data_IF_150895825722
#
_entry.id   IF_150895825722
#
_cell.length_a   1.000
_cell.length_b   1.000
_cell.length_c   1.000
_cell.angle_alpha   90.00
_cell.angle_beta   90.00
_cell.angle_gamma   90.00
#
_symmetry.space_group_name_H-M   'P 1'
#
loop_
_entity.id
_entity.type
_entity.pdbx_description
1 polymer ?
#
# COMPACT_ATOMS: atom_id res chain seq x y z
N UNK A 1 -65.78 -27.13 21.57
CA UNK A 1 -64.50 -26.75 21.58
C UNK A 1 -63.96 -26.70 20.55
N UNK A 2 -63.06 -25.52 20.32
CA UNK A 2 -62.42 -25.37 19.20
C UNK A 2 -60.76 -25.34 19.17
N UNK A 3 -59.79 -26.20 18.95
CA UNK A 3 -58.81 -26.63 19.25
C UNK A 3 -58.42 -25.23 18.06
N UNK A 4 -57.98 -23.99 17.98
CA UNK A 4 -56.99 -23.16 16.94
C UNK A 4 -55.79 -23.91 17.18
N UNK A 5 -54.97 -24.41 16.36
CA UNK A 5 -53.34 -25.25 16.02
C UNK A 5 -53.22 -24.23 15.27
N UNK A 6 -52.30 -22.99 15.79
CA UNK A 6 -51.19 -22.22 15.11
C UNK A 6 -50.52 -22.92 14.79
N UNK A 7 -50.28 -22.61 13.26
CA UNK A 7 -49.21 -23.02 12.31
C UNK A 7 -48.30 -22.08 12.35
N UNK A 8 -47.17 -21.42 13.01
CA UNK A 8 -46.49 -20.51 12.80
C UNK A 8 -45.18 -20.98 11.34
N UNK A 9 -45.51 -20.90 10.40
CA UNK A 9 -44.71 -20.52 9.25
C UNK A 9 -43.32 -20.23 9.90
N UNK A 10 -42.32 -20.16 10.08
CA UNK A 10 -40.88 -19.53 10.57
C UNK A 10 -40.32 -19.43 8.97
N UNK A 11 -40.49 -17.62 8.43
CA UNK A 11 -39.63 -17.98 7.29
C UNK A 11 -38.29 -17.80 7.51
N UNK A 12 -37.11 -18.99 7.11
CA UNK A 12 -36.04 -18.68 7.55
C UNK A 12 -35.41 -17.68 6.34
N UNK A 13 -35.20 -16.58 6.96
CA UNK A 13 -34.28 -15.44 5.88
C UNK A 13 -32.79 -15.63 6.00
N UNK A 14 -32.34 -16.82 4.83
CA UNK A 14 -31.07 -16.66 4.83
C UNK A 14 -30.60 -15.07 4.19
N UNK A 15 -29.30 -14.87 4.96
CA UNK A 15 -28.92 -13.50 5.03
C UNK A 15 -27.76 -14.36 3.74
N UNK A 16 -27.73 -13.95 2.56
CA UNK A 16 -26.75 -14.37 1.62
C UNK A 16 -25.44 -12.81 1.78
N UNK A 17 -24.50 -13.56 2.69
CA UNK A 17 -23.63 -12.87 2.93
C UNK A 17 -22.70 -12.38 1.64
N UNK A 18 -22.83 -11.58 0.91
CA UNK A 18 -21.93 -11.06 -0.23
C UNK A 18 -20.54 -10.48 0.57
N UNK A 19 -19.30 -11.52 0.64
CA UNK A 19 -17.94 -11.59 0.81
C UNK A 19 -17.48 -10.78 -0.33
N UNK A 20 -17.56 -9.58 -0.18
CA UNK A 20 -17.42 -8.45 -0.80
C UNK A 20 -15.85 -8.50 -0.92
N UNK A 21 -15.10 -9.58 -1.34
CA UNK A 21 -13.86 -9.29 -1.57
C UNK A 21 -12.78 -8.07 -1.26
N UNK A 22 -12.55 -7.80 -0.30
CA UNK A 22 -11.73 -6.93 0.14
C UNK A 22 -10.24 -6.60 0.15
N UNK A 23 -9.62 -7.81 -0.73
CA UNK A 23 -8.34 -7.82 -1.04
C UNK A 23 -7.56 -6.49 -1.38
N UNK A 24 -8.35 -5.32 -1.91
CA UNK A 24 -7.68 -4.47 -2.69
C UNK A 24 -7.22 -3.30 -1.33
N UNK A 25 -8.20 -2.85 -0.50
CA UNK A 25 -8.10 -2.17 0.46
C UNK A 25 -6.80 -2.40 1.79
N UNK A 26 -6.23 -3.32 1.81
CA UNK A 26 -5.47 -3.94 2.66
C UNK A 26 -3.94 -3.59 2.23
N UNK A 27 -3.76 -3.44 0.70
CA UNK A 27 -2.35 -3.35 0.16
C UNK A 27 -1.77 -1.64 0.11
N UNK A 28 -3.56 -1.06 -0.16
CA UNK A 28 -3.20 0.50 -0.05
C UNK A 28 -3.22 0.96 1.58
N UNK A 29 -3.51 0.25 2.31
CA UNK A 29 -3.47 0.34 3.89
C UNK A 29 -2.23 0.05 4.58
N UNK A 30 -1.59 -0.91 4.22
CA UNK A 30 -0.16 -1.29 4.46
C UNK A 30 0.72 -0.21 3.91
N UNK A 31 0.88 0.25 2.50
CA UNK A 31 1.69 1.19 1.97
C UNK A 31 1.66 2.14 2.65
N UNK A 32 0.37 2.63 3.42
CA UNK A 32 0.16 4.15 3.74
C UNK A 32 0.84 4.19 5.09
N UNK A 33 0.83 3.05 5.81
CA UNK A 33 1.39 2.71 6.89
C UNK A 33 2.89 2.21 7.38
N UNK A 34 3.50 2.37 6.20
CA UNK A 34 4.83 1.57 6.12
C UNK A 34 5.83 2.40 6.74
N UNK A 35 6.83 2.53 7.49
CA UNK A 35 7.39 3.49 7.79
C UNK A 35 8.66 3.90 6.87
N UNK A 36 8.89 3.27 6.09
CA UNK A 36 10.00 3.59 4.79
C UNK A 36 9.05 5.05 3.91
N UNK A 37 7.53 4.90 4.03
CA UNK A 37 6.83 5.73 2.91
C UNK A 37 7.31 7.31 3.61
N UNK A 38 7.01 7.21 4.75
CA UNK A 38 7.18 8.23 5.80
C UNK A 38 8.50 8.99 5.20
N UNK A 39 9.56 8.15 5.59
CA UNK A 39 11.23 8.34 5.18
C UNK A 39 11.48 9.03 3.73
N UNK A 40 10.68 8.20 2.58
CA UNK A 40 10.77 8.79 1.56
C UNK A 40 10.33 9.75 1.01
N UNK A 41 8.62 10.66 1.58
CA UNK A 41 8.26 11.35 1.57
C UNK A 41 8.64 12.50 1.95
N UNK A 42 9.45 12.55 3.18
CA UNK A 42 10.52 13.48 3.88
C UNK A 42 11.40 13.90 2.85
N UNK A 43 12.10 12.80 2.82
CA UNK A 43 13.68 13.10 2.61
C UNK A 43 13.78 12.97 0.87
N UNK A 44 12.99 12.44 -0.28
CA UNK A 44 13.14 12.08 -1.42
C UNK A 44 12.86 13.15 -1.83
N UNK A 45 11.51 13.99 -1.76
CA UNK A 45 11.06 15.40 -2.11
C UNK A 45 11.62 16.80 -1.56
N UNK A 46 12.99 16.50 -1.33
CA UNK A 46 13.57 18.02 -0.85
C UNK A 46 14.40 18.25 -1.97
N UNK A 47 14.32 17.41 -2.94
CA UNK A 47 14.99 17.94 -4.24
C UNK A 47 14.45 18.29 -5.47
N UNK A 48 13.13 17.22 -5.45
CA UNK A 48 12.69 16.26 -6.81
C UNK A 48 11.42 16.13 -6.53
N UNK A 49 10.19 15.90 -6.98
CA UNK A 49 8.98 15.44 -6.49
C UNK A 49 9.30 14.02 -7.37
N UNK A 50 7.90 12.75 -6.56
CA UNK A 50 7.56 11.88 -7.27
C UNK A 50 7.77 10.98 -8.63
N UNK A 51 7.76 12.14 -9.64
CA UNK A 51 7.90 12.14 -11.18
C UNK A 51 8.70 11.33 -11.84
N UNK A 52 9.88 11.78 -11.21
CA UNK A 52 11.24 11.24 -11.34
C UNK A 52 11.47 9.47 -11.04
N UNK A 53 10.36 9.06 -10.06
CA UNK A 53 10.52 7.43 -10.41
C UNK A 53 9.08 6.90 -9.92
N UNK A 54 7.98 7.68 -10.20
CA UNK A 54 6.68 6.97 -9.97
C UNK A 54 5.84 5.94 -11.02
N UNK A 55 6.75 6.13 -12.17
CA UNK A 55 6.80 4.85 -13.23
C UNK A 55 7.70 4.21 -13.24
N UNK A 56 9.03 3.79 -12.68
CA UNK A 56 10.06 3.39 -12.82
C UNK A 56 9.68 2.04 -11.60
N UNK A 57 10.28 0.48 -12.07
CA UNK A 57 9.87 -0.50 -11.61
C UNK A 57 11.18 -0.86 -11.42
N UNK A 58 11.59 -1.16 -10.14
CA UNK A 58 12.75 -1.85 -9.66
C UNK A 58 12.72 -2.84 -8.69
N UNK A 59 13.32 -3.98 -8.59
CA UNK A 59 13.20 -4.55 -7.17
C UNK A 59 13.78 -3.90 -5.85
N UNK A 60 13.95 -4.15 -4.65
CA UNK A 60 14.60 -3.94 -3.14
C UNK A 60 15.86 -3.52 -3.75
N UNK A 61 16.71 -4.58 -4.21
CA UNK A 61 18.56 -3.96 -4.35
C UNK A 61 18.56 -2.56 -5.68
N UNK A 62 18.06 -2.71 -6.49
CA UNK A 62 17.95 -1.65 -7.84
C UNK A 62 17.69 -0.18 -7.17
N UNK A 63 16.39 -0.32 -5.77
CA UNK A 63 16.18 0.68 -5.47
C UNK A 63 16.91 1.20 -4.20
N UNK A 64 17.43 0.49 -3.62
CA UNK A 64 18.63 0.50 -2.62
C UNK A 64 20.15 1.40 -3.06
N UNK A 65 20.62 0.68 -4.63
CA UNK A 65 21.08 1.52 -5.16
C UNK A 65 21.07 2.92 -5.77
N UNK A 66 19.76 2.80 -6.39
CA UNK A 66 19.54 4.44 -6.82
C UNK A 66 19.28 5.00 -5.66
N UNK A 67 19.02 5.00 -4.07
CA UNK A 67 19.58 6.04 -3.07
C UNK A 67 20.76 5.71 -2.67
N UNK A 68 22.15 5.04 -2.60
CA UNK A 68 22.80 5.30 -2.91
C UNK A 68 23.36 6.37 -3.63
N UNK A 69 23.49 6.00 -5.04
CA UNK A 69 23.30 7.28 -6.25
C UNK A 69 22.82 8.74 -5.82
N UNK A 70 21.59 8.71 -5.46
CA UNK A 70 21.22 9.92 -4.39
C UNK A 70 22.96 10.25 -3.31
N UNK A 71 23.00 9.71 -2.74
CA UNK A 71 23.78 9.88 -1.35
C UNK A 71 25.12 10.54 -2.40
N UNK A 72 25.47 10.04 -3.05
CA UNK A 72 26.76 11.03 -4.20
C UNK A 72 26.05 12.10 -4.41
N UNK A 73 25.04 12.59 -4.60
CA UNK A 73 24.56 13.69 -5.20
C UNK A 73 23.85 14.93 -3.96
N UNK A 74 24.49 14.67 -2.87
CA UNK A 74 24.24 15.42 -1.16
C UNK A 74 23.23 14.68 -0.84
N UNK A 75 22.45 13.91 -0.85
CA UNK A 75 21.32 13.05 0.39
C UNK A 75 22.65 12.45 1.43
N UNK A 76 21.37 12.42 2.74
CA UNK A 76 22.34 12.99 3.78
C UNK A 76 21.09 11.95 4.70
N UNK A 77 21.74 10.43 4.45
CA UNK A 77 21.00 9.55 5.15
C UNK A 77 21.39 8.13 5.94
N UNK A 78 20.96 7.90 7.03
CA UNK A 78 21.23 6.91 7.79
C UNK A 78 21.18 5.55 7.42
N UNK A 79 22.28 4.66 7.50
CA UNK A 79 21.79 2.70 7.01
C UNK A 79 19.94 2.44 7.24
N UNK A 80 19.44 3.13 8.34
CA UNK A 80 18.07 2.91 9.27
C UNK A 80 16.87 3.26 7.88
N UNK A 81 17.75 4.68 7.70
CA UNK A 81 16.71 5.15 6.62
C UNK A 81 17.08 4.76 5.42
N UNK A 82 18.24 4.27 4.64
CA UNK A 82 18.24 4.02 3.26
C UNK A 82 17.82 2.38 3.34
N UNK A 83 17.43 1.54 4.13
CA UNK A 83 16.98 0.36 4.90
C UNK A 83 15.48 0.75 4.57
N UNK A 84 14.40 1.36 5.66
CA UNK A 84 13.12 1.32 5.41
C UNK A 84 13.04 2.25 4.08
N UNK A 85 13.60 2.76 3.38
CA UNK A 85 13.30 3.32 2.01
C UNK A 85 13.37 2.55 0.87
N UNK A 86 14.38 1.19 0.62
CA UNK A 86 14.85 0.57 0.35
C UNK A 86 13.36 -0.34 0.26
N UNK A 87 12.86 -0.40 1.49
CA UNK A 87 12.22 -2.17 1.65
C UNK A 87 10.75 -1.41 0.70
N UNK A 88 10.29 -0.13 1.45
CA UNK A 88 8.98 0.69 1.00
C UNK A 88 9.09 1.00 -0.33
N UNK A 89 9.86 1.33 -1.19
CA UNK A 89 10.01 1.53 -2.74
C UNK A 89 10.26 -0.07 -3.74
N UNK A 90 11.19 -1.22 -2.99
CA UNK A 90 11.07 -2.32 -3.39
C UNK A 90 9.69 -3.03 -2.93
N UNK A 91 8.53 -3.05 -2.25
CA UNK A 91 7.11 -3.32 -2.61
C UNK A 91 6.22 -2.51 -3.04
N UNK A 92 6.44 -1.17 -2.77
CA UNK A 92 5.33 -0.52 -3.80
C UNK A 92 5.75 0.19 -4.96
N UNK A 93 6.85 0.28 -5.20
CA UNK A 93 7.43 0.12 -6.77
C UNK A 93 8.30 -0.78 -7.60
N UNK A 94 7.82 -2.02 -6.82
CA UNK A 94 8.84 -3.20 -7.32
C UNK A 94 8.20 -3.76 -8.82
N UNK A 95 8.55 -4.84 -9.09
CA UNK A 95 7.94 -5.67 -10.16
C UNK A 95 7.26 -6.02 -10.34
N UNK A 96 6.10 -5.63 -10.83
CA UNK A 96 4.41 -6.19 -11.02
C UNK A 96 3.31 -5.22 -9.94
N UNK A 97 4.17 -4.41 -9.17
CA UNK A 97 3.48 -3.42 -8.59
C UNK A 97 2.73 -2.37 -10.02
N UNK A 98 1.00 -2.09 -9.35
CA UNK A 98 0.55 -0.98 -10.11
C UNK A 98 1.19 0.05 -9.94
N UNK A 99 1.43 1.21 -11.28
CA UNK A 99 1.37 2.41 -11.03
C UNK A 99 0.62 3.05 -9.69
N UNK A 100 1.35 3.68 -8.83
CA UNK A 100 0.74 4.83 -7.80
C UNK A 100 0.00 5.48 -8.12
N UNK A 101 -1.40 5.48 -8.04
CA UNK A 101 -2.38 6.92 -8.29
C UNK A 101 -1.73 7.87 -7.94
N UNK A 102 -1.60 8.45 -8.55
CA UNK A 102 -0.97 10.15 -7.91
C UNK A 102 -2.02 10.80 -6.91
N UNK A 103 -1.20 11.10 -5.81
CA UNK A 103 -1.77 11.66 -4.82
C UNK A 103 -2.73 12.76 -5.57
N UNK A 104 -3.98 12.51 -5.47
CA UNK A 104 -4.62 13.97 -5.60
C UNK A 104 -4.74 15.04 -4.97
N UNK A 105 -4.27 15.92 -5.62
CA UNK A 105 -4.09 17.03 -4.93
C UNK A 105 -5.14 17.62 -4.40
#
# INVERSE_FOLDING_TARGET
MIIWRNVAAALACAPLLLAATAHGQDGAQQSAQHPGRSVVMSKCFQCHTDAMFRDQRQDRRGWEAAIYRMIGRGGLWTQEEIRLMADYLGRDFGPGSKPASAPSR
#
